data_IF_970138725881
#
_entry.id   IF_970138725881
#
_cell.length_a   1.000
_cell.length_b   1.000
_cell.length_c   1.000
_cell.angle_alpha   90.00
_cell.angle_beta   90.00
_cell.angle_gamma   90.00
#
_symmetry.space_group_name_H-M   'P 1'
#
loop_
_entity.id
_entity.type
_entity.pdbx_description
1 polymer ?
#
# COMPACT_ATOMS: atom_id res chain seq x y z
N UNK A 1 12.28 -39.18 18.14
CA UNK A 1 13.80 -38.11 18.39
C UNK A 1 13.12 -36.60 18.46
N UNK A 2 13.91 -36.42 19.56
CA UNK A 2 13.63 -34.51 20.00
C UNK A 2 13.91 -33.39 19.03
N UNK A 3 13.28 -32.16 19.16
CA UNK A 3 13.68 -31.21 18.28
C UNK A 3 15.04 -31.07 18.04
N UNK A 4 15.92 -31.50 19.25
CA UNK A 4 16.89 -31.16 19.07
C UNK A 4 17.73 -32.00 18.06
N UNK A 5 17.76 -33.43 18.08
CA UNK A 5 17.71 -34.07 17.44
C UNK A 5 17.62 -34.67 15.99
N UNK A 6 16.13 -33.57 15.54
CA UNK A 6 15.96 -33.21 14.20
C UNK A 6 16.66 -32.13 13.35
N UNK A 7 16.91 -31.40 14.40
CA UNK A 7 17.49 -30.34 14.25
C UNK A 7 19.04 -30.14 13.91
N UNK A 8 19.69 -30.86 14.48
CA UNK A 8 20.95 -31.52 14.08
C UNK A 8 21.18 -32.41 12.85
N UNK A 9 19.77 -33.49 12.67
CA UNK A 9 19.88 -34.32 11.40
C UNK A 9 20.03 -33.60 10.04
N UNK A 10 19.06 -32.51 10.63
CA UNK A 10 18.96 -31.26 8.83
C UNK A 10 20.52 -30.53 8.98
N UNK A 11 20.81 -30.22 9.75
CA UNK A 11 22.00 -29.55 9.53
C UNK A 11 22.94 -30.87 8.64
N UNK A 12 23.31 -32.05 9.07
CA UNK A 12 24.44 -32.64 8.77
C UNK A 12 23.68 -33.52 7.67
N UNK A 13 22.55 -33.15 7.34
CA UNK A 13 22.07 -33.81 5.92
C UNK A 13 21.89 -32.64 5.14
N UNK A 14 22.24 -31.84 5.29
CA UNK A 14 22.56 -30.05 4.54
C UNK A 14 23.62 -30.51 4.11
N UNK A 15 24.40 -30.43 5.13
CA UNK A 15 26.17 -29.89 4.84
C UNK A 15 26.78 -30.96 4.70
N UNK A 16 26.37 -32.46 4.05
CA UNK A 16 26.62 -33.67 3.71
C UNK A 16 26.84 -33.73 1.79
N UNK A 17 27.95 -33.60 1.28
CA UNK A 17 27.93 -33.71 0.22
C UNK A 17 27.21 -34.98 -0.38
N UNK A 18 26.63 -34.78 -1.82
CA UNK A 18 26.04 -35.68 -2.36
C UNK A 18 26.75 -36.09 -3.32
N UNK A 19 27.89 -37.24 -2.86
CA UNK A 19 28.62 -37.83 -3.68
C UNK A 19 28.36 -38.96 -5.20
N UNK A 20 27.52 -38.95 -4.94
CA UNK A 20 26.44 -39.86 -5.88
C UNK A 20 26.40 -39.24 -7.34
N UNK A 21 25.71 -38.06 -7.09
CA UNK A 21 25.46 -36.53 -7.92
C UNK A 21 27.02 -35.82 -8.73
N UNK A 22 28.04 -35.53 -7.91
CA UNK A 22 28.99 -34.63 -7.92
C UNK A 22 30.07 -36.12 -8.81
N UNK A 23 30.14 -35.30 -10.17
CA UNK A 23 31.62 -35.36 -10.99
C UNK A 23 32.70 -35.57 -9.99
N UNK A 24 33.81 -36.68 -10.20
CA UNK A 24 34.95 -36.57 -9.41
C UNK A 24 35.85 -35.87 -9.73
N UNK A 25 35.62 -35.29 -10.40
CA UNK A 25 36.88 -34.06 -11.00
C UNK A 25 36.02 -32.31 -10.00
N UNK A 26 35.08 -32.37 -9.87
CA UNK A 26 33.99 -31.20 -8.40
C UNK A 26 34.47 -31.76 -7.53
N UNK A 27 34.31 -33.04 -7.04
CA UNK A 27 34.80 -33.49 -6.12
C UNK A 27 36.07 -32.89 -5.80
N UNK A 28 37.09 -33.33 -6.31
CA UNK A 28 38.75 -32.87 -5.99
C UNK A 28 38.78 -31.78 -6.19
N UNK A 29 38.62 -31.24 -6.92
CA UNK A 29 38.13 -30.01 -6.59
C UNK A 29 37.92 -29.07 -6.21
N UNK A 30 36.95 -29.17 -5.17
CA UNK A 30 36.15 -28.16 -4.36
C UNK A 30 36.27 -29.27 -2.65
N UNK A 31 37.29 -30.30 -2.16
CA UNK A 31 37.19 -31.05 -1.34
C UNK A 31 37.65 -30.35 0.06
N UNK A 32 38.14 -28.82 -0.27
CA UNK A 32 38.75 -27.93 1.29
C UNK A 32 37.13 -27.49 1.28
N UNK A 33 35.74 -27.28 0.46
CA UNK A 33 35.01 -26.98 0.98
C UNK A 33 34.06 -27.97 1.34
N UNK A 34 34.34 -29.14 1.14
CA UNK A 34 33.07 -30.21 1.95
C UNK A 34 33.97 -30.67 2.71
N UNK A 35 34.98 -30.79 2.98
CA UNK A 35 35.91 -30.88 4.85
C UNK A 35 35.15 -30.17 5.14
N UNK A 36 35.41 -28.51 5.31
CA UNK A 36 34.81 -27.58 5.87
C UNK A 36 33.14 -27.64 6.37
N UNK A 37 32.43 -28.20 5.37
CA UNK A 37 31.40 -28.43 5.40
C UNK A 37 31.07 -29.41 6.55
N UNK A 38 31.84 -30.84 6.18
CA UNK A 38 31.67 -31.47 7.44
C UNK A 38 31.83 -31.63 8.65
N UNK A 39 33.47 -30.31 8.62
CA UNK A 39 33.85 -30.32 9.86
C UNK A 39 32.39 -29.48 10.93
N UNK A 40 31.46 -28.49 9.89
CA UNK A 40 30.68 -27.45 10.68
C UNK A 40 29.26 -28.19 11.04
N UNK A 41 28.99 -29.21 10.35
CA UNK A 41 28.40 -30.49 10.63
C UNK A 41 28.21 -31.27 12.05
N UNK A 42 29.65 -31.67 11.83
CA UNK A 42 29.80 -31.89 13.01
C UNK A 42 30.26 -31.36 14.53
N UNK A 43 29.72 -30.21 14.14
CA UNK A 43 29.14 -28.81 15.33
C UNK A 43 28.44 -28.35 15.34
N UNK A 44 27.43 -29.06 14.94
CA UNK A 44 26.01 -29.13 14.68
C UNK A 44 25.26 -28.41 16.38
N UNK A 45 25.73 -30.03 17.10
CA UNK A 45 25.26 -29.87 18.52
C UNK A 45 25.63 -28.19 19.60
N UNK A 46 26.42 -27.79 19.17
CA UNK A 46 26.95 -26.44 19.22
C UNK A 46 26.08 -25.34 19.19
N UNK A 47 25.40 -25.43 18.15
CA UNK A 47 24.07 -24.48 17.57
C UNK A 47 23.37 -24.00 19.37
N UNK A 48 23.31 -24.94 19.74
CA UNK A 48 22.40 -24.79 21.17
C UNK A 48 22.93 -25.21 22.33
N UNK A 49 24.55 -24.46 22.76
CA UNK A 49 25.63 -23.99 24.08
C UNK A 49 25.28 -22.72 23.82
N UNK A 50 25.10 -22.59 25.40
CA UNK A 50 25.01 -20.76 25.99
C UNK A 50 26.48 -19.90 25.94
N UNK A 51 27.57 -20.94 24.51
CA UNK A 51 28.92 -20.57 24.49
C UNK A 51 29.15 -19.16 23.66
N UNK A 52 29.71 -18.19 23.75
CA UNK A 52 29.73 -16.81 22.79
C UNK A 52 30.31 -17.20 21.48
N UNK A 53 30.14 -18.17 21.05
CA UNK A 53 30.56 -18.41 19.44
C UNK A 53 28.90 -18.58 18.55
N UNK A 54 29.03 -17.78 18.14
CA UNK A 54 27.22 -17.46 17.30
C UNK A 54 27.26 -19.14 15.84
N UNK A 55 26.96 -20.15 16.38
CA UNK A 55 27.07 -21.25 15.22
C UNK A 55 25.93 -20.96 13.87
N UNK A 56 25.28 -20.37 14.17
CA UNK A 56 24.47 -20.09 13.35
C UNK A 56 25.24 -18.92 12.49
N UNK A 57 25.69 -18.08 12.37
CA UNK A 57 26.46 -17.05 11.94
C UNK A 57 28.09 -17.85 11.13
N UNK A 58 28.19 -18.63 11.91
CA UNK A 58 29.65 -19.18 11.46
C UNK A 58 29.30 -20.15 10.33
N UNK A 59 28.06 -20.71 10.26
CA UNK A 59 27.29 -20.98 8.90
C UNK A 59 26.76 -20.40 8.04
N UNK A 60 26.55 -19.36 8.38
CA UNK A 60 25.97 -18.68 7.28
C UNK A 60 27.60 -17.41 6.55
N UNK A 61 28.17 -17.21 7.46
CA UNK A 61 29.51 -16.89 6.94
C UNK A 61 30.44 -17.88 5.97
N UNK A 62 30.01 -19.43 6.31
CA UNK A 62 30.75 -20.29 5.56
C UNK A 62 29.60 -20.86 4.06
N UNK A 63 28.26 -20.50 3.86
CA UNK A 63 27.72 -20.20 3.01
C UNK A 63 28.23 -19.13 2.09
N UNK A 64 27.90 -17.99 2.58
CA UNK A 64 28.04 -16.40 1.57
C UNK A 64 29.55 -16.60 1.45
N UNK A 65 30.70 -17.05 1.95
CA UNK A 65 32.05 -17.80 1.37
C UNK A 65 32.31 -18.26 0.30
N UNK A 66 31.15 -19.09 -0.06
CA UNK A 66 31.04 -20.16 -1.24
C UNK A 66 31.58 -18.99 -2.61
N UNK A 67 32.11 -19.81 -3.62
CA UNK A 67 32.73 -19.51 -4.78
C UNK A 67 30.98 -19.11 -5.60
N UNK A 68 30.85 -17.48 -5.89
CA UNK A 68 29.93 -17.32 -6.78
C UNK A 68 29.89 -18.29 -7.98
N UNK A 69 30.63 -18.94 -8.74
CA UNK A 69 30.69 -19.62 -9.88
C UNK A 69 30.53 -21.04 -10.00
N UNK A 70 30.18 -21.10 -8.26
CA UNK A 70 29.88 -22.88 -7.94
C UNK A 70 28.78 -22.54 -7.19
N UNK A 71 27.06 -22.86 -7.71
CA UNK A 71 25.96 -22.48 -7.12
C UNK A 71 25.93 -23.78 -5.66
N UNK A 72 25.36 -22.89 -4.43
CA UNK A 72 25.44 -23.97 -3.53
C UNK A 72 24.95 -25.42 -3.76
N UNK A 73 23.84 -25.14 -4.39
CA UNK A 73 22.64 -26.39 -4.58
C UNK A 73 23.47 -27.11 -5.79
N UNK A 74 24.55 -27.19 -6.36
CA UNK A 74 24.96 -27.58 -6.94
C UNK A 74 26.30 -29.12 -6.23
N UNK A 75 26.81 -28.53 -4.75
CA UNK A 75 27.44 -29.55 -3.97
C UNK A 75 26.38 -29.99 -2.91
N UNK A 76 25.89 -28.78 -2.31
CA UNK A 76 24.90 -29.37 -1.18
C UNK A 76 23.11 -28.69 -1.39
N UNK A 77 22.82 -29.73 -2.04
CA UNK A 77 21.74 -29.38 -2.67
C UNK A 77 20.26 -29.11 -1.47
N UNK A 78 20.65 -29.83 -0.40
CA UNK A 78 20.02 -29.69 0.75
C UNK A 78 20.25 -28.38 1.41
N UNK A 79 21.15 -27.39 0.94
CA UNK A 79 21.79 -26.61 1.95
C UNK A 79 20.77 -25.41 1.66
N UNK A 80 20.16 -25.17 0.31
CA UNK A 80 19.45 -24.44 -0.29
C UNK A 80 18.74 -23.13 0.61
N UNK A 81 18.24 -23.64 1.52
CA UNK A 81 17.03 -23.36 2.88
C UNK A 81 18.04 -23.23 4.29
N UNK A 82 19.14 -23.80 4.05
CA UNK A 82 19.51 -23.62 5.92
C UNK A 82 20.14 -22.60 6.55
N UNK A 83 20.28 -21.18 5.53
CA UNK A 83 20.31 -20.13 6.68
C UNK A 83 18.92 -19.49 7.07
N UNK A 84 17.89 -19.61 6.35
CA UNK A 84 16.41 -19.32 6.99
C UNK A 84 16.06 -20.47 7.94
N UNK A 85 16.49 -21.82 7.79
CA UNK A 85 16.17 -23.04 8.81
C UNK A 85 17.08 -22.96 10.29
N UNK A 86 18.09 -22.06 10.00
CA UNK A 86 19.39 -21.57 11.14
C UNK A 86 18.61 -20.39 12.10
N UNK A 87 18.21 -19.56 11.06
CA UNK A 87 17.09 -18.41 11.69
C UNK A 87 16.14 -18.78 11.96
N UNK A 88 15.17 -19.75 11.87
CA UNK A 88 14.40 -19.93 12.47
C UNK A 88 14.41 -21.05 13.71
N UNK A 89 15.51 -21.52 14.00
CA UNK A 89 16.04 -22.51 14.76
C UNK A 89 16.56 -21.58 16.00
N UNK A 90 16.85 -20.59 15.74
CA UNK A 90 17.81 -19.63 16.73
C UNK A 90 16.19 -19.12 17.37
N UNK A 91 15.37 -19.07 16.92
CA UNK A 91 13.97 -18.49 17.45
C UNK A 91 13.39 -19.50 18.70
N UNK A 92 14.12 -20.64 18.38
CA UNK A 92 13.48 -21.69 19.46
C UNK A 92 13.89 -21.44 21.09
N UNK A 93 13.31 -21.30 21.89
CA UNK A 93 14.08 -21.58 23.27
C UNK A 93 14.79 -22.85 23.70
N UNK A 94 15.86 -22.57 23.90
CA UNK A 94 16.79 -24.08 24.45
C UNK A 94 15.91 -24.99 25.17
N UNK A 95 15.07 -24.65 26.49
CA UNK A 95 14.54 -25.73 27.33
C UNK A 95 13.64 -26.46 25.96
N UNK A 96 13.10 -25.60 25.30
CA UNK A 96 11.92 -26.75 24.05
C UNK A 96 12.71 -27.71 23.21
N UNK A 97 13.98 -27.52 23.32
CA UNK A 97 15.05 -28.59 22.38
C UNK A 97 14.80 -29.58 22.35
N UNK A 98 14.55 -30.52 23.94
CA UNK A 98 14.61 -31.80 24.38
C UNK A 98 13.07 -32.13 24.52
N UNK A 99 12.06 -31.58 23.75
CA UNK A 99 10.96 -32.22 23.92
C UNK A 99 10.67 -32.81 22.64
N UNK A 100 9.77 -33.48 22.49
CA UNK A 100 9.47 -34.81 21.43
C UNK A 100 8.73 -33.51 20.22
N UNK A 101 8.93 -33.58 18.60
CA UNK A 101 8.51 -33.47 17.64
C UNK A 101 6.63 -33.37 17.98
N UNK A 102 6.30 -32.27 17.65
CA UNK A 102 4.26 -32.43 17.51
C UNK A 102 4.47 -33.48 16.11
N UNK A 103 3.12 -34.00 16.60
CA UNK A 103 3.41 -35.72 15.82
C UNK A 103 2.04 -35.05 14.46
N UNK A 104 1.82 -33.84 14.88
CA UNK A 104 0.40 -33.09 13.77
C UNK A 104 1.97 -32.78 12.48
N UNK A 105 3.07 -32.68 12.93
CA UNK A 105 4.07 -31.97 11.95
C UNK A 105 3.59 -32.72 9.99
N UNK A 106 3.20 -33.71 10.48
CA UNK A 106 2.79 -34.04 9.23
C UNK A 106 1.39 -34.01 7.93
N UNK A 107 0.90 -33.19 8.60
CA UNK A 107 -0.34 -32.34 8.49
C UNK A 107 -0.44 -31.29 8.26
N UNK A 108 0.89 -30.53 7.94
CA UNK A 108 1.30 -29.19 7.80
C UNK A 108 1.86 -29.23 6.31
N UNK A 109 1.28 -28.22 5.63
CA UNK A 109 1.86 -28.05 4.43
C UNK A 109 2.44 -26.66 4.19
N UNK A 110 3.72 -26.90 3.30
CA UNK A 110 4.12 -25.53 2.68
C UNK A 110 3.68 -24.98 1.05
N UNK A 111 3.36 -24.15 1.36
CA UNK A 111 3.00 -23.50 -0.14
C UNK A 111 3.44 -22.18 -0.42
N UNK A 112 4.01 -21.77 -2.14
CA UNK A 112 4.10 -20.56 -1.84
C UNK A 112 2.55 -19.72 -2.46
N UNK A 113 2.66 -18.39 -2.16
CA UNK A 113 2.28 -17.40 -2.24
C UNK A 113 2.95 -16.06 -2.80
N UNK A 114 2.00 -15.40 -3.84
CA UNK A 114 2.69 -14.60 -4.96
C UNK A 114 2.47 -13.10 -4.47
N UNK A 115 1.25 -12.85 -3.76
CA UNK A 115 -0.38 -11.59 -3.56
C UNK A 115 -0.31 -11.45 -2.78
N UNK A 116 0.40 -12.00 -1.17
CA UNK A 116 0.49 -12.03 0.34
C UNK A 116 1.64 -10.62 0.44
N UNK A 117 1.39 -9.46 0.82
CA UNK A 117 2.54 -8.95 1.32
C UNK A 117 1.90 -8.50 2.66
N UNK A 118 2.83 -8.16 3.52
CA UNK A 118 2.70 -7.85 5.07
C UNK A 118 3.36 -6.62 5.66
N UNK A 119 2.97 -5.20 5.89
CA UNK A 119 3.46 -4.33 6.63
C UNK A 119 3.34 -4.09 8.19
N UNK A 120 4.47 -3.41 9.23
CA UNK A 120 4.48 -3.70 10.33
C UNK A 120 3.46 -1.97 10.31
N UNK A 121 3.23 -1.49 11.11
CA UNK A 121 2.86 0.36 11.22
C UNK A 121 4.26 0.91 11.03
N UNK A 122 5.83 1.03 11.10
CA UNK A 122 6.71 1.32 10.81
C UNK A 122 7.27 1.28 8.84
N UNK A 123 6.34 0.63 8.63
CA UNK A 123 6.63 0.27 7.14
C UNK A 123 7.39 -0.60 6.59
N UNK A 124 7.84 -1.22 7.66
CA UNK A 124 8.99 -2.69 7.81
C UNK A 124 7.95 -3.78 7.16
N UNK A 125 8.62 -4.54 6.42
CA UNK A 125 8.20 -5.73 5.81
C UNK A 125 7.97 -6.84 7.03
N UNK A 126 7.14 -7.27 6.70
CA UNK A 126 6.58 -8.88 7.56
C UNK A 126 7.67 -9.96 7.29
N UNK A 127 8.50 -10.22 7.82
CA UNK A 127 8.80 -11.84 6.73
C UNK A 127 9.23 -12.48 7.95
N UNK A 128 8.46 -12.87 9.32
CA UNK A 128 7.86 -13.76 9.71
C UNK A 128 6.59 -13.48 10.68
N UNK A 129 5.85 -14.11 10.82
CA UNK A 129 4.80 -13.95 11.12
C UNK A 129 3.98 -15.35 11.46
N UNK A 130 3.77 -15.93 12.80
CA UNK A 130 3.95 -17.25 13.74
C UNK A 130 2.76 -16.96 14.01
N UNK A 131 1.19 -17.53 13.73
CA UNK A 131 -0.31 -17.58 14.73
C UNK A 131 0.28 -18.84 15.00
N UNK A 132 -0.03 -19.32 16.48
CA UNK A 132 -0.21 -20.24 17.09
C UNK A 132 -1.52 -20.43 18.08
N UNK A 133 -2.50 -21.91 17.75
CA UNK A 133 -3.58 -21.25 18.42
C UNK A 133 -3.26 -22.92 19.31
N UNK A 134 -3.79 -22.59 21.15
CA UNK A 134 -3.21 -23.74 22.09
C UNK A 134 -3.84 -24.81 21.56
N UNK A 135 -3.30 -25.89 21.53
CA UNK A 135 -3.77 -27.35 21.37
C UNK A 135 -4.15 -27.53 19.83
N UNK A 136 -4.07 -26.77 19.09
CA UNK A 136 -4.66 -26.75 18.26
C UNK A 136 -3.63 -26.59 16.78
N UNK A 137 -2.73 -26.91 16.72
CA UNK A 137 -1.70 -26.97 15.56
C UNK A 137 -2.25 -26.94 13.96
N UNK A 138 -3.24 -27.53 13.90
CA UNK A 138 -4.27 -28.17 12.60
C UNK A 138 -5.26 -26.32 12.17
N UNK A 139 -5.21 -25.87 13.36
CA UNK A 139 -5.41 -24.21 13.08
C UNK A 139 -4.30 -23.47 12.71
N UNK A 140 -3.05 -23.64 13.07
CA UNK A 140 -1.43 -22.42 13.40
C UNK A 140 -1.69 -22.85 12.26
N UNK A 141 -0.57 -21.54 11.79
CA UNK A 141 0.64 -20.64 10.59
C UNK A 141 1.52 -20.21 10.82
N UNK A 142 2.53 -20.42 9.97
CA UNK A 142 3.58 -19.26 9.51
C UNK A 142 3.27 -19.05 8.76
N UNK A 143 3.72 -17.76 8.18
CA UNK A 143 3.62 -16.63 6.98
C UNK A 143 5.14 -16.45 6.97
N UNK A 144 6.08 -16.78 5.54
CA UNK A 144 7.09 -16.09 6.00
C UNK A 144 7.73 -15.43 4.49
N UNK A 145 8.14 -14.27 4.42
CA UNK A 145 8.65 -13.54 3.44
C UNK A 145 10.13 -13.15 3.55
N UNK A 146 10.52 -13.95 1.98
CA UNK A 146 11.90 -14.05 1.80
C UNK A 146 12.44 -13.50 0.55
N UNK A 147 12.00 -12.73 0.25
CA UNK A 147 11.46 -11.95 -0.49
C UNK A 147 13.00 -10.61 -0.40
N UNK A 148 13.70 -10.47 0.73
CA UNK A 148 14.46 -9.38 1.14
C UNK A 148 15.54 -10.12 2.31
N UNK A 149 15.39 -11.27 2.35
CA UNK A 149 16.50 -11.77 3.10
C UNK A 149 15.96 -12.40 4.20
N UNK A 150 16.68 -12.87 5.03
CA UNK A 150 16.22 -13.89 6.17
C UNK A 150 15.06 -13.56 7.23
N UNK A 151 14.48 -13.76 8.07
CA UNK A 151 12.90 -14.12 8.48
C UNK A 151 13.70 -13.19 9.68
N UNK A 152 14.26 -12.75 10.28
CA UNK A 152 15.28 -12.27 11.71
C UNK A 152 14.02 -11.48 12.31
N UNK A 153 12.88 -11.78 13.19
CA UNK A 153 12.41 -10.49 13.49
C UNK A 153 12.59 -10.45 14.82
N UNK A 154 12.72 -9.53 15.85
CA UNK A 154 13.14 -9.29 17.24
C UNK A 154 11.91 -9.55 18.27
N UNK A 155 10.63 -10.37 17.42
CA UNK A 155 9.33 -10.73 18.15
C UNK A 155 9.38 -11.80 18.83
N UNK A 156 8.49 -12.46 19.82
CA UNK A 156 8.21 -13.04 20.12
C UNK A 156 7.62 -13.97 20.07
N UNK A 157 7.80 -15.23 19.76
CA UNK A 157 7.17 -16.22 18.48
C UNK A 157 6.85 -17.72 19.25
N UNK A 158 5.42 -17.81 18.69
CA UNK A 158 4.87 -19.28 19.58
C UNK A 158 6.11 -19.89 19.25
N UNK A 159 6.08 -21.17 20.46
CA UNK A 159 7.35 -22.01 20.28
C UNK A 159 6.99 -23.36 19.65
N UNK A 160 5.83 -23.96 19.40
CA UNK A 160 5.46 -25.48 18.62
C UNK A 160 5.25 -24.75 17.28
N UNK A 161 4.85 -23.91 16.78
CA UNK A 161 4.43 -23.51 15.48
C UNK A 161 5.87 -23.45 15.02
N UNK A 162 6.55 -22.36 15.58
CA UNK A 162 8.18 -22.10 14.95
C UNK A 162 8.41 -23.31 15.01
N UNK A 163 9.03 -23.89 16.23
CA UNK A 163 9.76 -25.56 15.72
C UNK A 163 9.09 -26.21 14.53
N UNK A 164 7.95 -26.61 14.52
CA UNK A 164 6.88 -26.89 13.28
C UNK A 164 7.69 -26.40 11.71
N UNK A 165 7.64 -24.95 12.05
CA UNK A 165 7.89 -24.28 10.63
C UNK A 165 9.48 -24.36 9.98
N UNK A 166 10.30 -24.19 11.18
CA UNK A 166 11.74 -24.79 11.48
C UNK A 166 12.11 -25.96 10.73
N UNK A 167 11.34 -27.10 11.13
CA UNK A 167 11.64 -28.57 10.33
C UNK A 167 11.12 -28.73 8.96
N UNK A 168 9.77 -27.91 8.92
CA UNK A 168 9.12 -27.87 7.42
C UNK A 168 10.56 -27.51 6.55
N UNK A 169 11.02 -26.29 6.88
CA UNK A 169 11.79 -25.17 5.92
C UNK A 169 13.07 -26.25 5.48
N UNK A 170 13.62 -26.74 6.46
CA UNK A 170 14.62 -27.93 7.08
C UNK A 170 14.67 -28.82 5.84
N UNK A 171 13.53 -29.55 5.81
CA UNK A 171 13.31 -30.65 5.24
C UNK A 171 12.24 -30.21 3.72
N UNK A 172 12.44 -29.14 3.43
CA UNK A 172 11.72 -28.12 1.94
C UNK A 172 13.25 -28.90 0.80
N UNK A 173 13.03 -29.32 -0.04
CA UNK A 173 13.94 -29.37 -1.22
C UNK A 173 14.24 -28.22 -2.31
N UNK A 174 13.26 -27.58 -2.42
CA UNK A 174 13.03 -26.57 -3.63
C UNK A 174 13.61 -25.08 -2.51
N UNK A 175 14.06 -24.17 -3.83
CA UNK A 175 14.37 -23.27 -3.10
C UNK A 175 13.31 -22.40 -2.89
N UNK A 176 13.29 -21.32 -1.55
CA UNK A 176 12.93 -20.46 -1.01
C UNK A 176 13.17 -19.24 -1.26
N UNK A 177 14.40 -18.83 -1.56
CA UNK A 177 14.37 -17.60 -1.52
C UNK A 177 13.76 -16.63 -2.69
N UNK A 178 13.61 -15.46 -2.19
CA UNK A 178 13.27 -14.65 -3.22
C UNK A 178 11.46 -15.06 -3.02
N UNK A 179 10.59 -15.56 -2.54
CA UNK A 179 10.02 -16.18 -2.77
C UNK A 179 9.10 -15.80 -1.06
N UNK A 180 8.00 -16.02 -1.23
CA UNK A 180 6.53 -16.22 0.17
C UNK A 180 5.93 -17.30 0.53
N UNK A 181 6.14 -17.56 2.10
CA UNK A 181 5.23 -19.18 2.08
C UNK A 181 4.23 -18.80 2.86
N UNK A 182 3.52 -19.88 2.93
CA UNK A 182 2.52 -20.27 4.26
C UNK A 182 2.81 -21.68 4.58
N UNK A 183 2.96 -21.81 5.58
CA UNK A 183 3.17 -23.49 6.28
C UNK A 183 1.87 -23.59 7.39
N UNK A 184 0.96 -24.24 6.82
CA UNK A 184 -0.49 -24.28 7.38
C UNK A 184 -0.92 -25.69 7.08
N UNK A 185 -2.19 -26.91 7.97
CA UNK A 185 -2.33 -28.21 7.20
C UNK A 185 -3.96 -27.86 6.42
N UNK A 186 -4.16 -26.41 6.28
CA UNK A 186 -4.98 -26.00 5.76
C UNK A 186 -4.64 -26.09 4.07
N UNK A 187 -5.46 -27.27 3.84
CA UNK A 187 -5.37 -27.94 2.05
C UNK A 187 -6.17 -26.58 0.63
N UNK A 188 -7.04 -26.19 1.11
CA UNK A 188 -7.43 -24.88 0.11
C UNK A 188 -6.69 -23.69 0.50
N UNK A 189 -5.89 -23.53 -0.47
CA UNK A 189 -5.13 -22.54 -0.69
C UNK A 189 -5.94 -21.13 -0.55
N UNK A 190 -7.33 -20.37 -0.94
CA UNK A 190 -7.78 -19.45 -1.14
C UNK A 190 -8.20 -19.50 0.60
N UNK A 191 -9.11 -20.47 1.36
CA UNK A 191 -9.00 -20.20 2.71
C UNK A 191 -8.19 -19.94 3.21
N UNK A 192 -6.58 -21.12 3.27
CA UNK A 192 -5.32 -20.56 4.16
C UNK A 192 -5.11 -18.93 4.10
N UNK A 193 -5.14 -18.82 2.54
CA UNK A 193 -4.49 -17.20 2.31
C UNK A 193 -5.63 -16.40 2.79
N UNK A 194 -6.46 -16.34 2.72
CA UNK A 194 -7.87 -15.55 3.82
C UNK A 194 -7.75 -15.72 5.14
N UNK A 195 -7.17 -16.82 5.63
CA UNK A 195 -7.11 -17.44 7.73
C UNK A 195 -6.02 -16.06 7.78
N UNK A 196 -4.59 -16.01 6.82
CA UNK A 196 -3.20 -15.52 7.02
C UNK A 196 -3.62 -14.04 7.22
N UNK A 197 -4.38 -13.40 5.94
CA UNK A 197 -4.49 -12.03 5.86
C UNK A 197 -5.09 -11.80 6.94
N UNK A 198 -6.80 -12.53 7.37
CA UNK A 198 -6.95 -12.14 8.69
C UNK A 198 -6.25 -11.69 9.88
N UNK A 199 -5.91 -12.62 10.24
CA UNK A 199 -4.65 -12.94 11.34
C UNK A 199 -3.66 -11.59 11.38
N UNK A 200 -3.06 -11.15 10.12
CA UNK A 200 -2.07 -9.95 10.05
C UNK A 200 -2.83 -8.86 10.12
N UNK A 201 -3.91 -8.99 9.55
CA UNK A 201 -4.83 -7.43 9.69
C UNK A 201 -5.09 -7.18 11.49
N UNK A 202 -5.55 -8.35 12.09
CA UNK A 202 -5.73 -8.39 13.16
C UNK A 202 -4.84 -7.95 14.43
N UNK A 203 -3.81 -7.95 14.00
CA UNK A 203 -2.30 -7.97 14.96
C UNK A 203 -1.85 -6.46 13.99
N UNK A 204 -2.77 -5.78 13.19
CA UNK A 204 -2.30 -4.34 12.87
C UNK A 204 -1.54 -4.08 11.59
N UNK A 205 -1.28 -5.30 10.99
CA UNK A 205 -0.53 -5.51 9.41
C UNK A 205 -1.36 -4.76 8.96
N UNK A 206 -0.95 -4.13 7.75
CA UNK A 206 -1.28 -3.68 6.45
C UNK A 206 -0.55 -4.74 5.72
N UNK A 207 -1.84 -4.95 4.14
CA UNK A 207 -1.43 -5.81 3.33
C UNK A 207 -1.21 -5.04 1.95
N UNK A 208 -1.03 -4.16 1.82
CA UNK A 208 -0.26 -3.15 0.94
C UNK A 208 0.25 -2.32 1.77
N UNK A 209 1.48 -1.47 0.93
CA UNK A 209 2.39 -0.20 1.40
C UNK A 209 1.29 1.07 1.06
N UNK A 210 0.89 2.04 1.16
CA UNK A 210 0.65 3.33 1.19
C UNK A 210 1.03 4.14 0.43
N UNK A 211 0.57 4.16 -0.83
CA UNK A 211 1.68 5.30 -1.74
C UNK A 211 1.38 6.20 -1.61
N UNK A 212 2.68 6.97 -1.57
CA UNK A 212 2.74 8.43 -0.83
C UNK A 212 2.30 9.63 -1.78
N UNK A 213 1.53 10.06 -1.91
CA UNK A 213 2.01 11.68 -2.64
C UNK A 213 2.74 12.42 -3.07
N UNK A 214 2.74 12.34 -4.39
CA UNK A 214 4.07 13.29 -4.92
C UNK A 214 3.34 14.80 -4.43
N UNK A 215 5.06 15.25 -4.73
CA UNK A 215 5.07 16.58 -4.29
C UNK A 215 4.23 17.65 -5.82
N UNK A 216 3.20 18.37 -5.22
CA UNK A 216 2.27 19.25 -6.15
C UNK A 216 2.90 20.59 -6.65
N UNK A 217 3.25 20.82 -7.91
CA UNK A 217 3.12 21.77 -8.60
C UNK A 217 2.29 22.74 -8.91
N UNK A 218 1.20 22.34 -8.22
CA UNK A 218 -0.60 22.74 -8.46
C UNK A 218 -0.51 23.96 -7.75
N UNK A 219 0.12 24.11 -6.81
CA UNK A 219 0.21 25.58 -6.03
C UNK A 219 0.84 27.01 -6.47
N UNK A 220 1.81 26.64 -7.38
CA UNK A 220 2.50 27.43 -8.55
C UNK A 220 2.07 28.64 -9.06
N UNK A 221 2.45 30.09 -7.84
CA UNK A 221 1.60 31.58 -8.87
C UNK A 221 0.38 31.83 -8.13
N UNK A 222 0.17 31.10 -7.12
CA UNK A 222 -0.81 31.41 -6.08
C UNK A 222 -0.23 32.22 -5.32
N UNK A 223 0.64 32.18 -4.59
CA UNK A 223 1.21 33.32 -3.56
C UNK A 223 1.28 35.08 -4.36
N UNK A 224 1.56 34.57 -5.45
CA UNK A 224 1.60 36.16 -6.14
C UNK A 224 0.23 36.64 -6.38
N UNK A 225 -0.97 35.78 -6.48
CA UNK A 225 -2.33 36.25 -6.74
C UNK A 225 -3.08 36.93 -5.33
N UNK A 226 -1.96 36.86 -3.91
CA UNK A 226 -2.57 37.54 -3.24
C UNK A 226 -3.25 38.69 -2.72
N UNK A 227 -4.15 39.07 -2.42
CA UNK A 227 -4.72 40.54 -2.16
C UNK A 227 -4.58 41.10 -0.46
N UNK A 228 -5.65 42.12 -0.37
CA UNK A 228 -5.87 42.56 0.92
C UNK A 228 -5.90 41.48 2.25
N UNK A 229 -5.43 41.93 3.23
CA UNK A 229 -5.48 40.94 4.32
C UNK A 229 -6.84 40.69 5.08
N UNK A 230 -8.19 41.72 4.47
CA UNK A 230 -9.30 41.64 5.05
C UNK A 230 -10.39 40.70 4.46
N UNK A 231 -9.79 40.36 3.14
CA UNK A 231 -10.69 39.54 2.03
C UNK A 231 -10.77 38.05 2.38
N UNK A 232 -9.96 38.14 3.66
CA UNK A 232 -9.59 36.26 3.80
C UNK A 232 -10.24 35.85 5.04
N UNK A 233 -10.45 37.14 5.86
CA UNK A 233 -11.28 36.42 7.16
C UNK A 233 -12.66 35.64 7.23
N UNK A 234 -12.85 35.70 6.05
CA UNK A 234 -14.36 34.96 5.63
C UNK A 234 -14.22 33.41 5.12
N UNK A 235 -12.50 32.61 4.95
CA UNK A 235 -12.12 31.93 4.35
C UNK A 235 -11.61 31.14 5.80
N UNK A 236 -11.51 31.42 7.12
CA UNK A 236 -11.32 30.99 8.21
C UNK A 236 -11.03 29.03 8.14
N UNK A 237 -12.57 29.04 8.59
CA UNK A 237 -12.92 27.20 8.07
C UNK A 237 -12.04 27.06 7.50
N UNK A 238 -11.98 27.07 6.15
CA UNK A 238 -11.46 26.86 4.42
C UNK A 238 -10.07 26.41 5.23
N UNK A 239 -9.05 27.50 5.83
CA UNK A 239 -8.30 27.08 6.16
C UNK A 239 -7.85 26.37 6.82
N UNK A 240 -8.44 25.97 8.10
CA UNK A 240 -8.09 24.90 8.95
C UNK A 240 -8.15 23.00 8.25
N UNK A 241 -9.02 23.42 6.96
CA UNK A 241 -8.80 22.11 6.30
C UNK A 241 -8.07 22.11 5.48
N UNK A 242 -7.13 23.33 4.65
CA UNK A 242 -6.06 22.77 3.90
C UNK A 242 -5.32 22.95 4.51
N UNK A 243 -5.28 23.17 6.18
CA UNK A 243 -4.11 22.86 7.09
C UNK A 243 -3.91 21.57 7.02
N UNK A 244 -5.25 20.59 7.26
CA UNK A 244 -5.29 18.86 6.75
C UNK A 244 -4.91 18.20 5.43
N UNK A 245 -4.97 19.46 4.91
CA UNK A 245 -4.27 18.35 3.40
C UNK A 245 -2.81 18.63 3.52
N UNK A 246 -2.19 19.70 4.17
CA UNK A 246 -0.88 19.62 4.20
C UNK A 246 -0.02 18.76 5.24
N UNK A 247 -0.67 18.14 6.12
CA UNK A 247 -0.56 17.02 6.86
C UNK A 247 -0.61 15.72 6.38
N UNK A 248 -1.21 15.71 5.08
CA UNK A 248 -1.46 14.09 4.66
C UNK A 248 -0.49 13.58 3.49
N UNK A 249 -0.03 12.31 3.70
CA UNK A 249 1.14 12.12 2.79
C UNK A 249 0.82 11.14 1.82
N UNK A 250 -0.70 10.34 2.06
CA UNK A 250 -0.74 8.91 1.09
C UNK A 250 -1.57 9.72 -0.23
N UNK A 251 -1.40 9.37 -1.06
CA UNK A 251 -2.59 10.07 -2.34
C UNK A 251 -4.11 9.53 -2.07
N UNK A 252 -4.57 8.73 -1.77
CA UNK A 252 -5.70 8.74 -1.30
C UNK A 252 -6.54 9.70 0.04
N UNK A 253 -5.37 9.74 0.95
CA UNK A 253 -6.02 10.66 2.56
C UNK A 253 -5.69 12.18 1.50
N UNK A 254 -4.61 12.61 0.67
CA UNK A 254 -4.67 13.79 0.20
C UNK A 254 -5.97 13.82 -1.02
N UNK A 255 -6.20 13.28 -1.70
CA UNK A 255 -7.81 13.59 -2.79
C UNK A 255 -8.82 13.64 -1.65
N UNK A 256 -8.94 12.59 -0.49
CA UNK A 256 -10.20 12.82 0.65
C UNK A 256 -10.10 14.51 1.23
N UNK A 257 -9.25 14.71 1.57
CA UNK A 257 -8.99 15.76 2.19
C UNK A 257 -9.20 17.39 1.26
N UNK A 258 -8.30 17.08 0.08
CA UNK A 258 -8.90 17.85 -0.90
C UNK A 258 -10.24 18.13 -1.14
N UNK A 259 -10.99 17.18 -1.25
CA UNK A 259 -12.30 16.97 -1.78
C UNK A 259 -13.24 17.56 -0.41
N UNK A 260 -12.91 17.14 0.91
CA UNK A 260 -13.26 18.00 1.93
C UNK A 260 -13.41 19.16 1.89
N UNK A 261 -12.58 20.16 1.43
CA UNK A 261 -12.18 21.81 1.22
C UNK A 261 -13.15 22.15 -0.16
N UNK A 262 -13.25 21.36 -1.19
CA UNK A 262 -14.47 21.33 -2.33
C UNK A 262 -15.86 21.21 -1.60
N UNK A 263 -15.64 20.68 -0.78
CA UNK A 263 -17.68 20.23 -0.56
C UNK A 263 -17.61 21.84 0.14
N UNK A 264 -16.86 22.04 1.40
CA UNK A 264 -17.08 23.68 1.82
C UNK A 264 -17.80 24.26 0.61
N UNK A 265 -16.48 24.61 -0.32
CA UNK A 265 -16.92 25.35 -1.38
C UNK A 265 -18.23 25.15 -2.51
N UNK A 266 -18.43 24.19 -2.41
CA UNK A 266 -19.92 23.93 -3.06
C UNK A 266 -21.06 24.46 -2.42
N UNK A 267 -20.75 24.34 -1.33
CA UNK A 267 -21.86 24.82 -0.29
C UNK A 267 -21.54 26.29 -0.22
N UNK A 268 -20.41 26.50 0.52
CA UNK A 268 -20.25 28.06 0.02
C UNK A 268 -20.82 28.76 -0.97
N UNK A 269 -20.56 28.47 -2.08
CA UNK A 269 -20.93 29.33 -3.60
C UNK A 269 -22.03 29.60 -3.48
N UNK A 270 -23.02 28.17 -3.38
CA UNK A 270 -24.36 28.54 -3.39
C UNK A 270 -25.08 29.48 -2.38
N UNK A 271 -24.20 29.88 -0.92
CA UNK A 271 -25.11 30.60 -0.03
C UNK A 271 -24.23 32.08 -0.36
N UNK A 272 -23.12 32.56 -1.19
CA UNK A 272 -22.57 33.57 -1.74
C UNK A 272 -23.65 33.99 -2.87
N UNK A 273 -23.74 33.03 -3.78
CA UNK A 273 -24.73 33.38 -4.92
C UNK A 273 -25.88 34.02 -4.41
N UNK A 274 -26.51 33.35 -3.19
CA UNK A 274 -27.97 33.51 -3.20
C UNK A 274 -27.37 35.02 -2.38
N UNK A 275 -26.74 34.99 -1.37
CA UNK A 275 -26.43 36.60 -0.60
C UNK A 275 -26.09 37.73 -1.61
N UNK A 276 -25.16 37.45 -2.55
CA UNK A 276 -24.53 38.31 -3.58
C UNK A 276 -25.87 39.17 -4.82
N UNK A 277 -26.66 37.60 -5.21
CA UNK A 277 -27.99 37.85 -5.61
C UNK A 277 -29.10 39.04 -5.05
N UNK A 278 -29.13 39.27 -3.81
CA UNK A 278 -30.03 40.00 -3.34
C UNK A 278 -29.67 41.18 -2.28
N UNK A 279 -28.22 41.77 -3.00
CA UNK A 279 -27.71 43.35 -2.40
C UNK A 279 -28.37 44.44 -2.70
N UNK A 280 -28.96 45.10 -1.30
CA UNK A 280 -29.43 45.76 -1.41
C UNK A 280 -30.84 46.11 -0.60
N UNK A 281 -31.53 44.20 -0.42
CA UNK A 281 -32.87 43.95 0.30
C UNK A 281 -32.47 43.65 1.58
N UNK A 282 -33.67 43.36 2.86
CA UNK A 282 -33.64 42.94 3.84
C UNK A 282 -33.87 41.62 3.46
N UNK A 283 -32.51 40.67 4.20
CA UNK A 283 -32.61 39.25 4.31
C UNK A 283 -34.23 38.50 4.64
N UNK A 284 -34.75 38.05 4.45
CA UNK A 284 -36.27 37.72 5.00
C UNK A 284 -36.26 36.27 5.15
N UNK A 285 -37.10 35.23 5.05
CA UNK A 285 -37.66 33.90 5.72
C UNK A 285 -37.50 33.02 4.05
N UNK A 286 -37.77 34.30 3.08
CA UNK A 286 -37.84 33.64 2.06
C UNK A 286 -36.81 32.92 1.37
N UNK A 287 -35.45 34.00 1.63
CA UNK A 287 -34.31 33.67 1.31
C UNK A 287 -33.77 32.84 2.28
N UNK A 288 -33.74 32.41 3.33
CA UNK A 288 -33.11 31.45 4.12
C UNK A 288 -33.97 30.20 3.32
N UNK A 289 -35.09 30.08 2.83
CA UNK A 289 -35.74 29.05 2.25
C UNK A 289 -34.90 28.85 1.17
N UNK A 290 -34.74 30.08 0.23
CA UNK A 290 -33.87 29.93 -0.82
C UNK A 290 -32.65 29.26 -0.71
N UNK A 291 -31.76 29.62 0.24
CA UNK A 291 -30.76 28.50 0.97
C UNK A 291 -30.96 27.30 1.12
N UNK A 292 -31.99 26.88 2.17
CA UNK A 292 -32.01 25.48 2.22
C UNK A 292 -32.28 24.92 0.77
N UNK A 293 -33.03 25.14 0.06
CA UNK A 293 -33.62 24.94 -1.48
C UNK A 293 -31.94 24.35 -1.69
N UNK A 294 -31.44 25.72 -2.21
CA UNK A 294 -30.16 26.12 -2.66
C UNK A 294 -29.19 24.68 -2.09
N UNK A 295 -29.18 24.23 -1.08
CA UNK A 295 -27.87 23.37 -0.21
C UNK A 295 -28.73 21.93 -0.22
N UNK A 296 -29.95 21.58 -0.61
CA UNK A 296 -30.85 20.24 -0.61
C UNK A 296 -30.11 19.39 -1.87
N UNK A 297 -29.39 20.02 -2.95
CA UNK A 297 -29.19 19.59 -4.66
C UNK A 297 -28.45 18.87 -4.44
N UNK A 298 -28.15 17.13 -5.47
CA UNK A 298 -27.31 16.16 -5.23
C UNK A 298 -25.89 17.00 -5.38
N UNK A 299 -24.90 16.53 -4.25
CA UNK A 299 -23.38 16.49 -4.23
C UNK A 299 -22.68 16.55 -6.10
N UNK A 300 -22.85 15.80 -6.50
CA UNK A 300 -22.09 15.97 -8.36
C UNK A 300 -22.83 17.11 -8.80
N UNK A 301 -24.21 17.69 -8.22
CA UNK A 301 -24.40 19.29 -9.86
C UNK A 301 -23.86 20.39 -8.52
N UNK A 302 -23.57 20.51 -7.35
CA UNK A 302 -23.17 21.42 -6.94
C UNK A 302 -20.94 21.31 -7.58
N UNK A 303 -20.81 19.91 -7.36
CA UNK A 303 -19.32 20.42 -8.15
C UNK A 303 -19.29 20.35 -9.15
N UNK A 304 -20.07 20.03 -9.92
CA UNK A 304 -20.52 20.41 -11.47
C UNK A 304 -20.70 22.10 -11.59
N UNK A 305 -21.44 22.69 -10.92
CA UNK A 305 -21.68 23.73 -10.48
C UNK A 305 -20.57 24.36 -10.61
N UNK A 306 -19.86 24.50 -9.06
CA UNK A 306 -18.63 25.31 -8.89
C UNK A 306 -17.29 25.30 -9.61
N UNK A 307 -17.07 24.06 -10.72
CA UNK A 307 -16.37 23.86 -11.71
C UNK A 307 -16.38 24.31 -12.57
N UNK A 308 -17.97 24.72 -13.54
CA UNK A 308 -18.46 25.43 -14.32
C UNK A 308 -18.14 26.75 -14.15
N UNK A 309 -18.00 27.59 -13.24
CA UNK A 309 -18.62 28.70 -12.79
C UNK A 309 -17.17 28.88 -12.11
N UNK A 310 -15.99 28.65 -12.19
CA UNK A 310 -14.62 28.51 -12.34
C UNK A 310 -13.73 28.23 -13.11
N UNK A 311 -14.13 28.24 -14.41
CA UNK A 311 -13.72 27.78 -15.40
C UNK A 311 -12.31 29.05 -16.32
N UNK A 312 -13.26 30.13 -16.07
CA UNK A 312 -12.53 31.51 -17.07
C UNK A 312 -11.83 32.13 -15.53
N UNK A 313 -11.85 31.64 -14.36
CA UNK A 313 -11.12 32.28 -13.37
C UNK A 313 -9.33 32.01 -13.26
N UNK A 314 -8.92 33.06 -13.11
CA UNK A 314 -7.05 33.28 -13.55
C UNK A 314 -6.73 32.93 -12.21
N UNK A 315 -6.59 31.14 -11.99
CA UNK A 315 -5.70 31.20 -10.41
C UNK A 315 -4.20 31.17 -11.00
N UNK A 316 -3.20 31.67 -9.63
CA UNK A 316 -2.31 32.01 -10.21
C UNK A 316 -1.45 31.93 -11.62
N UNK A 317 -1.88 32.93 -12.38
CA UNK A 317 -1.43 32.93 -13.71
C UNK A 317 -1.98 32.58 -14.76
N UNK A 318 -2.81 31.51 -14.36
CA UNK A 318 -3.64 30.65 -15.56
C UNK A 318 -4.86 30.41 -15.31
N UNK A 319 -5.67 30.64 -16.09
CA UNK A 319 -7.16 30.10 -15.61
C UNK A 319 -7.51 28.34 -16.05
N UNK A 320 -8.33 28.16 -14.73
CA UNK A 320 -8.46 27.29 -14.36
C UNK A 320 -8.77 25.60 -15.67
N UNK A 321 -9.21 26.53 -16.40
CA UNK A 321 -9.54 25.33 -17.73
C UNK A 321 -8.16 25.37 -18.41
N UNK A 322 -7.73 26.60 -18.59
CA UNK A 322 -6.32 26.18 -19.37
C UNK A 322 -4.76 25.52 -18.72
N UNK A 323 -5.11 25.18 -17.39
CA UNK A 323 -4.68 24.21 -16.07
C UNK A 323 -5.04 22.86 -16.43
N UNK A 324 -6.71 22.75 -16.08
CA UNK A 324 -7.14 21.36 -16.71
C UNK A 324 -6.80 20.96 -18.13
N UNK A 325 -6.83 21.37 -19.24
CA UNK A 325 -6.48 21.28 -20.24
C UNK A 325 -5.06 20.73 -20.30
N UNK A 326 -4.30 21.70 -19.68
CA UNK A 326 -2.81 21.15 -19.63
C UNK A 326 -2.32 20.04 -18.62
N UNK A 327 -3.52 19.31 -17.72
CA UNK A 327 -3.11 18.07 -17.08
C UNK A 327 -3.36 17.14 -17.78
N UNK A 328 -4.73 17.01 -18.75
CA UNK A 328 -5.01 16.21 -19.40
C UNK A 328 -3.80 16.08 -20.34
N UNK A 329 -3.26 17.16 -21.02
CA UNK A 329 -2.69 17.09 -22.37
C UNK A 329 -1.70 16.30 -21.97
N UNK A 330 -0.93 16.53 -20.45
CA UNK A 330 0.06 15.90 -19.90
C UNK A 330 0.19 14.36 -19.08
N UNK A 331 -1.21 14.21 -18.96
CA UNK A 331 -1.31 12.54 -18.88
C UNK A 331 -1.10 11.88 -19.72
N UNK A 332 -1.76 12.59 -20.96
CA UNK A 332 -2.06 11.17 -22.45
C UNK A 332 -0.34 11.75 -22.99
N UNK A 333 0.28 12.45 -22.32
CA UNK A 333 1.64 12.56 -23.44
C UNK A 333 2.67 11.76 -22.70
N UNK A 334 2.33 11.23 -21.22
CA UNK A 334 2.91 10.10 -20.50
C UNK A 334 3.77 8.83 -21.19
N UNK A 335 4.90 8.82 -21.42
CA UNK A 335 5.08 7.74 -21.98
C UNK A 335 4.75 6.12 -21.41
N UNK A 336 4.26 5.91 -20.10
CA UNK A 336 3.56 4.72 -19.53
C UNK A 336 2.45 5.19 -19.45
N UNK A 337 1.45 6.01 -20.37
CA UNK A 337 -0.08 6.05 -20.40
C UNK A 337 -0.69 5.00 -21.38
N UNK A 338 -1.29 4.12 -20.69
CA UNK A 338 -2.26 3.59 -21.74
C UNK A 338 -3.47 3.80 -21.89
N UNK A 339 -4.09 4.28 -23.21
CA UNK A 339 -5.37 4.18 -22.76
C UNK A 339 -6.75 3.77 -22.97
N UNK A 340 -6.62 2.36 -23.34
CA UNK A 340 -7.58 1.62 -22.94
C UNK A 340 -7.54 1.08 -21.57
N UNK A 341 -6.11 1.06 -20.65
CA UNK A 341 -6.76 0.84 -19.21
C UNK A 341 -7.24 2.07 -18.87
N UNK A 342 -7.39 3.31 -19.05
CA UNK A 342 -7.71 5.03 -19.05
C UNK A 342 -9.27 4.80 -19.01
N UNK A 343 -9.57 4.01 -20.05
CA UNK A 343 -10.94 4.23 -20.29
C UNK A 343 -11.45 2.44 -19.82
N UNK A 344 -11.48 1.70 -19.29
CA UNK A 344 -11.55 1.07 -18.63
C UNK A 344 -11.84 1.27 -16.80
N UNK A 345 -10.97 2.22 -16.59
CA UNK A 345 -11.19 2.59 -15.28
C UNK A 345 -12.00 3.86 -14.90
N UNK A 346 -12.24 4.86 -16.21
CA UNK A 346 -13.55 5.77 -16.08
C UNK A 346 -14.85 4.63 -16.25
N UNK A 347 -14.56 3.58 -16.87
CA UNK A 347 -16.10 2.61 -16.91
C UNK A 347 -16.22 2.16 -15.24
N UNK A 348 -14.93 1.78 -14.87
CA UNK A 348 -15.46 1.14 -13.56
C UNK A 348 -15.72 2.66 -12.32
N UNK A 349 -15.57 3.50 -12.74
CA UNK A 349 -15.78 4.57 -12.04
C UNK A 349 -17.24 4.82 -12.63
N UNK A 350 -18.22 4.41 -13.37
CA UNK A 350 -19.01 5.19 -13.86
C UNK A 350 -19.16 6.51 -14.64
N UNK A 351 -18.39 6.97 -15.12
CA UNK A 351 -18.22 8.30 -15.40
C UNK A 351 -18.92 8.42 -16.88
N UNK A 352 -18.87 7.51 -17.34
CA UNK A 352 -19.80 7.40 -19.02
C UNK A 352 -19.98 5.66 -18.67
N UNK A 353 -21.05 5.70 -19.77
CA UNK A 353 -21.99 4.14 -19.70
C UNK A 353 -21.25 3.26 -20.34
N UNK A 354 -21.34 1.70 -19.79
CA UNK A 354 -20.78 0.58 -20.41
C UNK A 354 -20.39 0.74 -21.91
N UNK A 355 -20.65 1.17 -23.02
CA UNK A 355 -20.65 1.29 -24.49
C UNK A 355 -20.07 2.81 -24.63
N UNK A 356 -20.02 3.59 -24.05
CA UNK A 356 -19.32 4.88 -24.33
C UNK A 356 -17.89 4.97 -23.51
N UNK A 357 -16.85 6.02 -24.32
CA UNK A 357 -16.13 6.02 -24.19
C UNK A 357 -15.58 7.62 -23.88
N UNK A 358 -14.64 8.08 -23.01
CA UNK A 358 -14.07 9.48 -23.12
C UNK A 358 -13.47 9.73 -23.93
N UNK A 359 -14.16 11.25 -25.31
CA UNK A 359 -13.29 11.69 -25.73
C UNK A 359 -11.72 12.33 -25.40
N UNK A 360 -10.45 11.30 -25.53
CA UNK A 360 -9.83 12.14 -25.09
C UNK A 360 -9.10 13.36 -25.69
N UNK A 361 -9.25 13.83 -27.41
CA UNK A 361 -9.19 14.42 -28.36
C UNK A 361 -10.40 15.52 -28.13
N UNK A 362 -11.28 15.82 -27.31
CA UNK A 362 -11.97 17.15 -26.94
C UNK A 362 -11.91 17.78 -25.66
N UNK A 363 -11.47 18.66 -25.31
CA UNK A 363 -11.05 19.58 -24.23
C UNK A 363 -12.34 20.01 -23.40
N UNK A 364 -13.25 19.85 -24.29
CA UNK A 364 -14.62 20.25 -23.56
C UNK A 364 -15.60 18.92 -23.37
N UNK A 365 -15.03 17.65 -23.48
CA UNK A 365 -15.52 16.57 -23.11
C UNK A 365 -15.28 16.05 -21.86
N UNK A 366 -13.68 16.34 -22.02
CA UNK A 366 -12.58 16.49 -20.44
C UNK A 366 -13.50 17.36 -19.66
N UNK A 367 -13.39 18.57 -19.92
CA UNK A 367 -13.47 18.87 -18.85
C UNK A 367 -15.14 19.16 -18.44
N UNK A 368 -16.04 18.77 -19.08
CA UNK A 368 -17.73 18.37 -18.84
C UNK A 368 -17.54 16.77 -17.85
N UNK A 369 -16.46 16.31 -17.92
CA UNK A 369 -16.20 14.37 -17.35
C UNK A 369 -15.73 15.47 -15.96
N UNK A 370 -14.89 15.95 -15.88
CA UNK A 370 -14.17 15.84 -14.44
C UNK A 370 -14.94 15.80 -13.14
N UNK A 371 -16.14 17.16 -13.32
CA UNK A 371 -16.65 16.89 -12.10
C UNK A 371 -17.02 15.67 -11.21
N UNK A 372 -17.65 14.75 -12.75
CA UNK A 372 -18.24 13.33 -12.47
C UNK A 372 -16.66 12.35 -11.85
N UNK A 373 -15.40 12.76 -12.75
CA UNK A 373 -14.16 11.69 -12.32
C UNK A 373 -14.16 12.31 -10.92
N UNK A 374 -13.43 13.38 -10.65
CA UNK A 374 -13.49 13.57 -8.96
C UNK A 374 -14.63 12.98 -7.91
N UNK A 375 -15.36 13.07 -8.62
CA UNK A 375 -16.97 12.82 -7.56
C UNK A 375 -16.83 11.10 -7.59
N UNK A 376 -16.59 10.59 -8.65
CA UNK A 376 -16.55 9.02 -8.60
C UNK A 376 -15.11 8.64 -8.11
N UNK A 377 -14.37 9.13 -8.20
CA UNK A 377 -12.81 8.64 -7.55
C UNK A 377 -13.58 8.95 -5.89
N UNK A 378 -14.06 10.11 -5.14
CA UNK A 378 -13.97 10.41 -3.83
C UNK A 378 -15.16 9.18 -3.92
N UNK A 379 -16.28 8.99 -4.26
CA UNK A 379 -17.06 7.69 -4.01
C UNK A 379 -16.50 6.75 -4.05
N UNK A 380 -15.77 6.15 -4.67
CA UNK A 380 -14.81 4.95 -4.83
C UNK A 380 -13.90 4.71 -3.41
N UNK A 381 -13.42 5.91 -2.88
CA UNK A 381 -12.84 5.64 -2.03
C UNK A 381 -13.38 5.37 -0.66
N UNK A 382 -14.39 6.37 -0.49
CA UNK A 382 -15.44 6.13 0.77
C UNK A 382 -16.60 4.86 0.87
N UNK A 383 -17.22 4.32 -0.39
CA UNK A 383 -17.86 4.24 -0.07
C UNK A 383 -17.37 2.57 -0.59
N UNK A 384 -17.92 1.46 0.32
CA UNK A 384 -17.71 0.29 -0.16
C UNK A 384 -19.47 -0.64 0.04
N UNK A 385 -19.27 -0.20 -1.09
CA UNK A 385 -21.04 -1.53 -1.46
C UNK A 385 -20.41 -2.90 -2.31
N UNK A 386 -20.56 -3.77 -1.74
CA UNK A 386 -20.07 -4.99 -2.50
C UNK A 386 -20.06 -4.90 -4.04
N UNK A 387 -20.99 -4.30 -4.66
CA UNK A 387 -21.32 -3.98 -6.07
C UNK A 387 -20.73 -3.50 -6.56
N UNK A 388 -20.31 -2.06 -5.92
CA UNK A 388 -19.24 -0.55 -6.04
C UNK A 388 -17.72 -1.11 -6.42
N UNK A 389 -16.76 -0.45 -7.37
CA UNK A 389 -15.82 -0.42 -7.45
C UNK A 389 -14.92 0.52 -6.13
N UNK A 390 -14.41 -0.09 -5.74
CA UNK A 390 -13.57 0.59 -4.55
C UNK A 390 -12.14 0.59 -4.62
N UNK A 391 -11.53 2.26 -4.72
CA UNK A 391 -10.12 2.46 -4.36
C UNK A 391 -9.37 1.97 -3.67
N UNK A 392 -8.84 1.03 -3.34
CA UNK A 392 -7.85 1.14 -2.23
C UNK A 392 -6.33 1.25 -2.93
N UNK A 393 -5.10 0.97 -1.82
CA UNK A 393 -4.08 0.95 -2.21
C UNK A 393 -3.31 -0.08 -3.31
N UNK A 394 -4.41 -1.40 -3.36
CA UNK A 394 -3.86 -2.43 -4.23
C UNK A 394 -4.41 -1.88 -4.96
N UNK A 395 -5.10 -0.97 -5.75
CA UNK A 395 -5.54 -0.51 -7.44
C UNK A 395 -5.00 0.78 -7.63
N UNK A 396 -3.80 1.29 -7.09
CA UNK A 396 -3.04 2.07 -7.05
C UNK A 396 -1.48 1.57 -7.86
N UNK A 397 -1.73 0.37 -7.58
CA UNK A 397 -0.16 -0.34 -8.26
C UNK A 397 -0.46 -0.17 -10.04
N UNK A 398 -1.64 0.06 -10.51
CA UNK A 398 -1.75 0.32 -11.44
C UNK A 398 -1.38 1.59 -12.31
N UNK A 399 -0.39 1.76 -12.93
CA UNK A 399 0.29 3.11 -13.23
C UNK A 399 -1.09 4.32 -13.32
N UNK A 400 -1.77 3.75 -14.36
CA UNK A 400 -2.61 4.36 -15.03
C UNK A 400 -4.21 5.13 -13.82
N UNK A 401 -4.52 4.19 -13.03
CA UNK A 401 -5.31 4.92 -11.75
C UNK A 401 -4.45 5.74 -11.43
N UNK A 402 -2.65 5.25 -10.74
CA UNK A 402 -2.29 6.86 -9.77
C UNK A 402 -1.96 7.33 -10.68
N UNK A 403 -1.27 7.89 -11.67
CA UNK A 403 -1.25 9.22 -12.92
C UNK A 403 -2.65 9.62 -12.73
N UNK A 404 -3.99 9.02 -13.25
CA UNK A 404 -4.95 9.62 -13.34
C UNK A 404 -5.14 10.09 -11.67
N UNK A 405 -4.87 9.65 -10.70
CA UNK A 405 -5.29 10.60 -9.14
C UNK A 405 -4.08 11.64 -8.97
N UNK A 406 -2.41 11.53 -9.30
CA UNK A 406 -1.35 12.36 -8.97
C UNK A 406 -1.24 13.15 -10.15
N UNK A 407 -1.43 12.55 -11.23
CA UNK A 407 -1.22 13.85 -12.19
C UNK A 407 -2.50 14.80 -12.95
N UNK A 408 -3.30 14.02 -12.75
CA UNK A 408 -4.77 14.87 -13.05
C UNK A 408 -5.69 15.58 -12.15
N UNK A 409 -6.24 14.17 -10.76
CA UNK A 409 -7.25 14.98 -10.10
C UNK A 409 -6.96 15.04 -8.82
N UNK A 410 -5.63 15.31 -8.06
CA UNK A 410 -5.43 15.78 -7.03
C UNK A 410 -4.79 17.48 -7.54
N UNK A 411 -3.74 17.69 -8.60
CA UNK A 411 -3.47 18.50 -8.66
C UNK A 411 -4.71 19.72 -9.19
N UNK A 412 -5.69 19.21 -10.16
CA UNK A 412 -6.67 20.11 -10.21
C UNK A 412 -7.65 20.11 -9.09
N UNK A 413 -7.75 19.38 -8.16
CA UNK A 413 -8.64 19.94 -6.87
C UNK A 413 -7.81 20.67 -6.00
N UNK A 414 -6.34 20.72 -5.82
CA UNK A 414 -5.69 21.17 -5.29
C UNK A 414 -5.82 22.82 -5.88
N UNK A 415 -5.15 23.06 -6.84
CA UNK A 415 -5.63 24.12 -7.71
C UNK A 415 -6.76 25.30 -7.38
N UNK A 416 -7.96 24.57 -7.07
CA UNK A 416 -9.11 25.13 -6.70
C UNK A 416 -9.30 24.94 -5.31
N UNK A 417 -8.84 24.34 -4.83
CA UNK A 417 -9.04 24.21 -2.96
C UNK A 417 -8.03 25.19 -2.02
N UNK A 418 -6.81 25.74 -2.78
CA UNK A 418 -5.99 26.49 -2.74
C UNK A 418 -5.82 28.11 -2.95
N UNK A 419 -6.47 27.44 -4.40
CA UNK A 419 -6.49 28.97 -5.35
C UNK A 419 -7.89 29.78 -5.18
N UNK A 420 -8.53 29.05 -5.18
CA UNK A 420 -10.47 29.67 -5.53
C UNK A 420 -10.30 30.90 -4.40
N UNK A 421 -9.90 30.93 -3.16
CA UNK A 421 -10.16 31.68 -1.90
C UNK A 421 -8.86 32.85 -2.39
N UNK A 422 -8.04 32.90 -3.20
CA UNK A 422 -6.71 33.81 -3.39
C UNK A 422 -7.69 34.71 -4.77
N UNK A 423 -7.88 33.63 -5.40
CA UNK A 423 -8.82 34.42 -7.47
C UNK A 423 -9.50 36.00 -7.19
N UNK A 424 -9.21 36.38 -7.90
CA UNK A 424 -9.62 38.03 -7.70
C UNK A 424 -10.94 37.87 -8.30
N UNK A 425 -11.93 38.70 -7.95
CA UNK A 425 -13.26 38.94 -8.52
C UNK A 425 -13.47 39.15 -9.89
N UNK A 426 -14.31 38.60 -10.88
CA UNK A 426 -15.72 37.64 -9.85
C UNK A 426 -14.88 36.02 -9.37
N UNK A 427 -15.53 36.08 -8.04
CA UNK A 427 -15.22 34.62 -7.52
C UNK A 427 -16.00 34.40 -6.74
N UNK A 428 -16.40 32.75 -6.98
CA UNK A 428 -17.97 32.72 -6.61
C UNK A 428 -17.79 32.37 -5.00
N UNK A 429 -17.06 32.21 -4.37
CA UNK A 429 -16.65 31.98 -3.01
C UNK A 429 -17.42 33.46 -2.12
N UNK A 430 -16.63 34.35 -2.76
CA UNK A 430 -16.45 35.61 -1.93
C UNK A 430 -18.14 36.40 -1.46
N UNK A 431 -18.34 36.59 -0.44
CA UNK A 431 -19.22 37.73 0.19
C UNK A 431 -19.17 38.84 0.03
N UNK A 432 -19.81 39.54 -0.87
CA UNK A 432 -19.39 41.10 -1.07
C UNK A 432 -19.93 41.80 0.00
N UNK A 433 -20.47 41.33 1.31
CA UNK A 433 -20.78 42.10 2.50
C UNK A 433 -20.21 41.15 3.40
N UNK A 434 -20.02 41.75 4.58
CA UNK A 434 -18.96 41.19 5.71
C UNK A 434 -20.54 40.82 6.51
N UNK A 435 -21.51 41.46 6.84
CA UNK A 435 -22.98 40.91 7.51
C UNK A 435 -24.18 41.03 6.64
N UNK A 436 -24.71 40.44 7.07
CA UNK A 436 -26.61 40.10 6.48
C UNK A 436 -27.05 40.69 7.80
N UNK A 437 -27.80 41.62 6.56
CA UNK A 437 -28.79 42.59 7.71
C UNK A 437 -30.58 42.04 7.49
N UNK A 438 -30.82 41.48 8.21
CA UNK A 438 -32.44 40.70 8.63
C UNK A 438 -33.13 41.61 8.52
N UNK A 439 -34.36 41.17 8.58
CA UNK A 439 -35.92 41.68 8.50
C UNK A 439 -36.15 41.21 9.89
#
# INVERSE_FOLDING_TARGET
MTLRENIIEIISDALTADETILPSDILDANNHIIFAASELASRATDLFVEEDDDFAEQVKAFLDDLPPQLPLASIFPRAVNLAVFLDLANLIDLDDLDNPVPAEINQLNISEVTDLEAFARDDRRVQLYVYERPNHITESFAFLDLTQGSPVTTQTVPRVMTACATLIVGQYVGDMSGRRWIISSMDNEARRRSYVKYHLLLNGHRLTNAVIAPNSTALVGIAETLTTANEYIQFGEPFEILGEINGRTTVLDTIMSSYHVLENYMIRAQIAKVANDNVGALFGIRHFKQMELAVERKELEHLTQLLKTSWDIDIGGLTLAGFVDTKFTGLFQRVDFVEQRFQEFMRRLTVKKRNEVLNINSPVDLRTALPKIIYQVRCSIVHNKETEFHLSNRELLNPVVLMTLTDLCLPCMQRLAFGLPAAPAPNPLRYDRSTLQLY
#
